data_IF_165198236909
#
_entry.id   IF_165198236909
#
_cell.length_a   1.000
_cell.length_b   1.000
_cell.length_c   1.000
_cell.angle_alpha   90.00
_cell.angle_beta   90.00
_cell.angle_gamma   90.00
#
_symmetry.space_group_name_H-M   'P 1'
#
loop_
_entity.id
_entity.type
_entity.pdbx_description
1 polymer ?
#
# COMPACT_ATOMS: atom_id res chain seq x y z
N UNK A 1 -9.29 18.53 14.89
CA UNK A 1 -9.25 17.72 13.08
C UNK A 1 -8.35 17.15 13.60
N UNK A 2 -8.44 15.84 12.45
CA UNK A 2 -7.83 15.28 12.23
C UNK A 2 -7.52 15.25 10.49
N UNK A 3 -6.21 15.19 10.06
CA UNK A 3 -5.99 16.13 8.67
C UNK A 3 -5.63 15.04 8.20
N UNK A 4 -5.03 13.70 8.56
CA UNK A 4 -4.33 12.23 8.32
C UNK A 4 -4.92 11.29 9.00
N UNK A 5 -5.61 10.34 8.40
CA UNK A 5 -6.20 8.93 8.76
C UNK A 5 -5.30 8.09 8.59
N UNK A 6 -4.54 7.36 9.43
CA UNK A 6 -4.47 5.85 9.50
C UNK A 6 -4.86 4.96 10.78
N UNK A 7 -4.60 3.66 9.73
CA UNK A 7 -5.23 2.36 9.68
C UNK A 7 -4.20 1.34 9.28
N UNK A 8 -4.28 0.04 10.32
CA UNK A 8 -3.25 -0.94 10.04
C UNK A 8 -3.85 -1.94 10.46
N UNK A 9 -3.75 -3.12 10.01
CA UNK A 9 -4.02 -4.35 9.84
C UNK A 9 -2.72 -5.63 9.76
N UNK A 10 -3.05 -6.92 10.30
CA UNK A 10 -2.34 -8.28 10.48
C UNK A 10 -3.13 -9.79 10.00
N UNK A 11 -2.55 -10.43 8.98
CA UNK A 11 -3.13 -11.36 8.58
C UNK A 11 -2.11 -12.72 9.23
N UNK A 12 -1.95 -13.86 9.44
CA UNK A 12 -1.35 -14.88 9.84
C UNK A 12 -2.09 -16.40 9.06
N UNK A 13 -2.44 -15.81 8.16
CA UNK A 13 -3.52 -16.80 7.32
C UNK A 13 -3.04 -17.58 6.54
N UNK A 14 -2.65 -18.63 6.32
CA UNK A 14 -1.90 -19.20 5.79
C UNK A 14 -1.97 -20.00 4.20
N UNK A 15 -3.42 -19.01 3.63
CA UNK A 15 -3.60 -18.78 2.37
C UNK A 15 -3.62 -17.31 1.66
N UNK A 16 -2.43 -17.07 1.30
CA UNK A 16 -1.85 -15.89 0.81
C UNK A 16 -2.49 -14.99 0.38
N UNK A 17 -3.50 -15.09 -0.57
CA UNK A 17 -4.81 -14.28 -1.00
C UNK A 17 -6.06 -13.97 0.37
N UNK A 18 -5.94 -14.73 1.33
CA UNK A 18 -6.63 -14.30 2.48
C UNK A 18 -5.91 -13.82 3.18
N UNK A 19 -5.09 -13.89 3.38
CA UNK A 19 -4.04 -13.18 4.41
C UNK A 19 -4.16 -11.85 4.02
N UNK A 20 -3.68 -11.60 2.75
CA UNK A 20 -3.59 -10.06 2.04
C UNK A 20 -5.40 -9.25 2.21
N UNK A 21 -6.66 -10.33 2.14
CA UNK A 21 -7.83 -9.20 2.27
C UNK A 21 -7.90 -9.21 3.60
N UNK A 22 -7.78 -10.44 4.42
CA UNK A 22 -7.79 -10.09 5.84
C UNK A 22 -7.11 -8.39 6.27
N UNK A 23 -5.86 -8.71 6.04
CA UNK A 23 -5.06 -7.59 6.93
C UNK A 23 -5.39 -6.38 5.92
N UNK A 24 -5.55 -6.50 4.82
CA UNK A 24 -6.52 -4.85 4.16
C UNK A 24 -8.22 -4.42 5.17
N UNK A 25 -8.77 -5.15 5.01
CA UNK A 25 -10.22 -5.03 6.04
C UNK A 25 -9.97 -5.00 7.44
N UNK A 26 -8.90 -5.20 7.68
CA UNK A 26 -8.87 -5.03 9.38
C UNK A 26 -7.89 -3.45 9.59
N UNK A 27 -6.88 -2.93 8.47
CA UNK A 27 -6.43 -1.89 8.36
C UNK A 27 -7.76 -0.77 8.21
N UNK A 28 -8.35 -1.21 7.18
CA UNK A 28 -9.83 -0.52 6.53
C UNK A 28 -10.55 0.05 7.55
N UNK A 29 -10.78 -1.28 8.53
CA UNK A 29 -12.04 -0.67 9.82
C UNK A 29 -11.46 0.36 10.90
N UNK A 30 -9.54 0.46 10.85
CA UNK A 30 -9.37 1.46 11.99
C UNK A 30 -9.63 3.04 11.14
N UNK A 31 -9.72 3.18 10.02
CA UNK A 31 -10.00 3.96 8.94
C UNK A 31 -11.18 4.67 9.29
N UNK A 32 -11.31 6.39 9.79
CA UNK A 32 -12.56 6.79 10.15
C UNK A 32 -13.31 7.15 8.66
N UNK A 33 -14.36 7.27 9.17
CA UNK A 33 -15.51 7.51 7.70
C UNK A 33 -15.11 9.21 7.10
N UNK A 34 -14.40 9.53 7.74
CA UNK A 34 -13.84 11.27 6.56
C UNK A 34 -12.36 10.99 5.86
N UNK A 35 -12.02 9.72 5.65
CA UNK A 35 -11.03 10.01 4.35
C UNK A 35 -11.78 9.10 3.17
N UNK A 36 -12.54 9.81 2.19
CA UNK A 36 -13.24 9.03 1.61
C UNK A 36 -12.68 7.88 0.60
N UNK A 37 -10.95 7.96 0.84
CA UNK A 37 -10.38 6.78 -0.24
C UNK A 37 -8.79 6.58 0.39
N UNK A 38 -8.42 5.68 0.49
CA UNK A 38 -6.98 5.19 0.71
C UNK A 38 -6.13 5.96 -0.28
N UNK A 39 -5.10 6.79 -0.06
CA UNK A 39 -4.30 7.45 -0.50
C UNK A 39 -3.17 6.51 -1.32
N UNK A 40 -2.27 6.18 -0.05
CA UNK A 40 -1.28 4.96 -0.31
C UNK A 40 -1.44 3.87 0.96
N UNK A 41 -0.94 2.81 0.47
CA UNK A 41 -1.18 1.58 1.56
C UNK A 41 0.36 1.15 1.33
N UNK A 42 0.78 0.92 2.70
CA UNK A 42 2.56 0.01 3.26
C UNK A 42 2.11 -1.50 3.03
N UNK A 43 2.58 -2.20 2.72
CA UNK A 43 2.45 -3.81 2.54
C UNK A 43 3.63 -4.25 2.63
N UNK A 44 3.56 -5.32 3.99
CA UNK A 44 4.91 -6.49 4.30
C UNK A 44 4.34 -7.56 4.14
N UNK A 45 4.89 -8.66 3.88
CA UNK A 45 4.95 -9.81 3.92
C UNK A 45 6.02 -10.48 3.97
N UNK A 46 5.69 -11.93 4.55
CA UNK A 46 6.43 -12.64 5.15
C UNK A 46 7.05 -13.16 3.47
N UNK A 47 8.83 -13.80 3.45
CA UNK A 47 9.08 -14.41 2.41
C UNK A 47 7.59 -16.17 1.87
N UNK A 48 7.46 -16.58 3.21
CA UNK A 48 6.56 -18.14 2.81
C UNK A 48 5.46 -17.31 2.21
N UNK A 49 5.02 -16.22 1.91
CA UNK A 49 3.59 -15.94 1.25
C UNK A 49 4.04 -15.62 -0.35
N UNK A 50 3.17 -16.16 -1.11
CA UNK A 50 3.09 -16.28 -2.92
C UNK A 50 3.01 -13.85 -2.17
N UNK A 51 3.96 -13.85 -3.23
CA UNK A 51 3.53 -12.27 -3.26
C UNK A 51 2.85 -11.26 -4.48
N UNK A 52 2.28 -11.99 -5.20
CA UNK A 52 1.09 -11.81 -6.00
C UNK A 52 -0.20 -12.04 -5.75
N UNK A 53 -0.58 -13.26 -4.80
CA UNK A 53 -1.62 -13.99 -4.33
C UNK A 53 -2.13 -12.64 -3.42
N UNK A 54 -0.79 -12.17 -2.32
CA UNK A 54 -1.26 -11.20 -1.17
C UNK A 54 -1.60 -10.32 -1.79
N UNK A 55 -1.25 -9.83 -2.69
CA UNK A 55 -1.40 -8.48 -3.81
C UNK A 55 -2.89 -8.17 -3.95
N UNK A 56 -3.01 -9.30 -4.27
CA UNK A 56 -4.40 -9.38 -5.28
C UNK A 56 -4.98 -9.49 -3.61
N UNK A 57 -5.11 -10.40 -3.07
CA UNK A 57 -6.24 -10.29 -1.51
C UNK A 57 -6.09 -8.64 -1.37
N UNK A 58 -5.28 -7.84 -1.14
CA UNK A 58 -5.71 -6.46 -0.90
C UNK A 58 -6.28 -5.50 -1.97
N UNK A 59 -5.80 -5.91 -3.18
CA UNK A 59 -6.92 -4.92 -4.37
C UNK A 59 -8.46 -5.63 -4.53
N UNK A 60 -8.71 -6.92 -3.67
CA UNK A 60 -10.23 -7.42 -3.62
C UNK A 60 -10.79 -6.11 -2.65
N UNK A 61 -9.88 -5.56 -2.08
CA UNK A 61 -10.90 -4.85 -0.18
C UNK A 61 -10.22 -3.70 -0.88
N UNK A 62 -8.98 -3.45 -1.25
CA UNK A 62 -9.33 -1.52 -1.47
C UNK A 62 -9.08 -1.32 -2.97
N UNK A 63 -9.62 -2.09 -3.86
CA UNK A 63 -9.63 -1.94 -5.64
C UNK A 63 -8.05 -1.34 -6.30
N UNK A 64 -8.10 -1.49 -7.46
CA UNK A 64 -6.70 -1.54 -8.09
C UNK A 64 -6.06 0.06 -8.94
N UNK A 65 -7.16 1.16 -8.39
CA UNK A 65 -6.30 2.38 -8.19
C UNK A 65 -5.67 2.78 -6.83
N UNK A 66 -5.47 2.14 -5.88
CA UNK A 66 -4.81 2.42 -4.76
C UNK A 66 -3.25 2.21 -5.24
N UNK A 67 -2.75 2.84 -4.96
CA UNK A 67 -1.24 2.95 -4.74
C UNK A 67 -0.52 2.00 -3.56
N UNK A 68 0.40 0.83 -3.80
CA UNK A 68 0.88 -0.05 -2.89
C UNK A 68 2.30 0.07 -3.11
N UNK A 69 2.70 0.23 -1.93
CA UNK A 69 4.33 0.27 -1.30
C UNK A 69 5.13 -0.70 -0.60
N UNK A 70 5.98 -1.29 -0.54
CA UNK A 70 6.20 -2.17 0.58
C UNK A 70 7.33 -2.73 -0.57
N UNK A 71 7.63 -4.48 0.57
CA UNK A 71 8.29 -5.58 0.19
C UNK A 71 8.13 -6.58 1.18
N UNK A 72 8.86 -7.47 1.21
CA UNK A 72 8.83 -8.39 2.30
C UNK A 72 9.61 -8.36 3.43
N UNK A 73 8.86 -8.82 4.66
CA UNK A 73 9.68 -8.89 5.58
C UNK A 73 9.64 -10.52 6.55
N UNK A 74 10.04 -10.74 7.62
CA UNK A 74 9.91 -11.86 8.06
C UNK A 74 9.59 -11.09 9.16
N UNK A 75 9.91 -10.46 10.00
CA UNK A 75 9.69 -10.31 11.67
C UNK A 75 9.04 -8.74 11.17
N UNK A 76 7.92 -8.10 11.80
CA UNK A 76 6.84 -7.12 11.44
C UNK A 76 6.35 -6.78 12.66
N UNK A 77 6.79 -5.68 13.37
CA UNK A 77 6.43 -4.81 14.54
C UNK A 77 4.80 -3.87 13.28
N UNK A 78 3.82 -4.18 14.06
CA UNK A 78 2.46 -3.70 13.74
C UNK A 78 1.55 -2.91 14.53
N UNK A 79 1.47 -1.78 14.54
CA UNK A 79 0.78 -1.21 16.34
C UNK A 79 1.32 -1.77 17.57
N UNK A 80 0.46 -2.71 18.32
CA UNK A 80 1.26 -3.24 19.44
C UNK A 80 1.45 -4.78 19.39
N UNK A 81 1.82 -5.10 17.89
CA UNK A 81 1.72 -6.42 17.85
C UNK A 81 2.82 -7.12 16.69
N UNK A 82 3.82 -7.89 17.47
CA UNK A 82 4.92 -8.81 16.60
C UNK A 82 4.44 -10.02 16.06
N UNK A 83 4.44 -9.75 14.49
CA UNK A 83 4.54 -11.02 13.53
C UNK A 83 5.35 -11.64 13.19
N UNK A 84 6.01 -12.96 13.23
CA UNK A 84 6.99 -13.69 12.94
C UNK A 84 6.96 -14.31 11.45
N UNK A 85 5.68 -14.43 11.38
CA UNK A 85 5.16 -15.01 10.17
C UNK A 85 3.59 -14.58 9.57
N UNK A 86 3.76 -13.70 8.88
CA UNK A 86 2.19 -13.38 8.32
C UNK A 86 2.53 -11.67 7.02
N UNK A 87 1.33 -11.34 6.90
CA UNK A 87 1.20 -10.21 6.19
C UNK A 87 0.63 -8.48 6.81
N UNK A 88 1.29 -7.76 7.06
CA UNK A 88 0.87 -6.16 7.67
C UNK A 88 0.66 -5.16 6.78
N UNK A 89 -0.14 -4.26 7.03
CA UNK A 89 -0.63 -3.42 5.95
C UNK A 89 -0.77 -2.15 7.16
N UNK A 90 -0.52 -0.82 6.39
CA UNK A 90 -0.55 0.22 6.82
C UNK A 90 -1.39 1.26 5.96
N UNK A 91 -2.55 1.70 5.90
CA UNK A 91 -3.41 3.04 5.18
C UNK A 91 -3.07 4.17 5.47
N UNK A 92 -2.91 5.02 4.65
CA UNK A 92 -3.11 6.40 5.37
C UNK A 92 -3.93 7.35 4.18
N UNK A 93 -4.88 7.73 4.92
CA UNK A 93 -5.68 8.71 4.12
C UNK A 93 -6.30 9.83 4.25
N UNK A 94 -6.37 11.10 3.48
CA UNK A 94 -7.11 12.10 3.58
C UNK A 94 -7.32 12.96 1.80
N UNK A 95 -7.98 14.06 2.12
CA UNK A 95 -8.74 14.66 0.91
C UNK A 95 -7.36 15.75 0.93
N UNK A 96 -6.61 15.81 2.01
CA UNK A 96 -5.85 17.54 1.67
C UNK A 96 -4.89 16.69 1.09
N UNK A 97 -4.06 15.56 0.44
CA UNK A 97 -2.73 15.29 -0.13
C UNK A 97 -3.62 14.11 -1.09
N UNK A 98 -2.65 13.87 -2.34
CA UNK A 98 -2.53 13.54 -3.62
C UNK A 98 -1.12 12.30 -3.44
N UNK A 99 -1.30 11.06 -3.74
CA UNK A 99 -0.13 10.48 -4.27
C UNK A 99 0.81 10.19 -5.15
N UNK A 100 1.38 10.10 -5.78
CA UNK A 100 1.86 9.57 -6.84
C UNK A 100 2.84 8.57 -6.73
N UNK A 101 2.91 7.77 -7.32
CA UNK A 101 3.87 6.46 -7.89
C UNK A 101 5.01 6.18 -9.01
N UNK A 102 6.40 6.12 -8.68
CA UNK A 102 7.31 6.08 -9.86
C UNK A 102 7.86 4.46 -9.36
N UNK A 103 8.52 4.20 -10.86
CA UNK A 103 9.21 2.83 -10.15
C UNK A 103 10.22 2.79 -10.90
N UNK A 104 11.55 2.78 -10.64
CA UNK A 104 13.01 2.86 -11.26
C UNK A 104 13.73 1.92 -11.76
N UNK A 105 13.28 1.64 -12.74
CA UNK A 105 14.32 0.11 -13.67
C UNK A 105 16.16 0.43 -13.37
N UNK A 106 17.22 -0.32 -13.14
CA UNK A 106 18.44 0.11 -13.41
C UNK A 106 19.02 1.37 -12.56
N UNK A 107 18.48 1.47 -11.40
CA UNK A 107 18.66 3.08 -10.64
C UNK A 107 20.26 2.88 -10.48
N UNK A 108 20.98 1.80 -10.23
CA UNK A 108 22.39 1.51 -9.97
C UNK A 108 23.23 1.49 -11.33
N UNK A 109 22.58 1.63 -12.55
CA UNK A 109 23.48 1.58 -13.89
C UNK A 109 23.10 3.15 -14.04
N UNK A 110 22.08 4.17 -14.03
CA UNK A 110 21.83 5.19 -14.65
C UNK A 110 21.55 6.00 -13.80
N UNK A 111 21.76 6.44 -12.80
CA UNK A 111 20.82 7.13 -11.39
C UNK A 111 19.99 8.37 -11.82
N UNK A 112 20.78 9.17 -12.64
CA UNK A 112 19.94 10.69 -13.19
C UNK A 112 18.98 10.47 -14.29
N UNK A 113 19.59 9.47 -14.45
CA UNK A 113 17.95 9.12 -16.09
C UNK A 113 17.06 8.03 -15.32
N UNK A 114 16.94 7.23 -14.82
CA UNK A 114 16.54 6.68 -13.86
C UNK A 114 15.25 7.86 -13.04
N UNK A 115 16.29 8.32 -12.23
CA UNK A 115 15.62 9.66 -11.39
C UNK A 115 14.51 10.00 -12.27
N UNK A 116 14.70 10.53 -14.26
CA UNK A 116 14.21 11.94 -14.38
C UNK A 116 12.94 10.77 -14.76
N UNK A 117 13.09 9.41 -15.85
CA UNK A 117 12.26 8.66 -15.52
C UNK A 117 11.20 8.73 -14.86
N UNK A 118 11.64 8.39 -13.58
CA UNK A 118 10.68 8.17 -12.23
C UNK A 118 9.32 9.52 -11.77
N UNK A 119 10.20 10.64 -12.26
CA UNK A 119 9.65 12.05 -11.64
C UNK A 119 7.91 12.07 -12.91
N UNK A 120 9.09 11.92 -13.95
CA UNK A 120 7.79 11.72 -14.76
C UNK A 120 6.35 10.83 -14.68
N UNK A 121 6.80 9.59 -14.14
CA UNK A 121 5.89 8.47 -13.76
C UNK A 121 5.01 9.13 -13.21
N UNK A 122 5.45 9.66 -11.98
CA UNK A 122 4.68 9.80 -10.57
C UNK A 122 4.20 10.87 -10.86
N UNK A 123 4.40 12.15 -11.70
CA UNK A 123 3.61 12.71 -12.18
C UNK A 123 1.86 12.34 -13.02
N UNK A 124 2.44 11.74 -14.33
CA UNK A 124 1.14 10.57 -14.65
C UNK A 124 0.13 10.12 -13.54
N UNK A 125 0.75 9.40 -12.77
CA UNK A 125 -0.17 9.02 -11.79
C UNK A 125 -1.38 9.70 -11.22
N UNK A 126 -0.87 11.53 -10.70
CA UNK A 126 -1.12 11.90 -9.88
C UNK A 126 -2.43 12.49 -10.90
N UNK A 127 -1.93 13.25 -12.06
CA UNK A 127 -2.87 13.47 -13.33
C UNK A 127 -3.64 12.25 -13.39
N UNK A 128 -3.94 11.27 -13.67
CA UNK A 128 -4.79 10.22 -13.41
C UNK A 128 -5.72 10.37 -12.12
N UNK A 129 -5.25 10.65 -11.50
CA UNK A 129 -6.12 10.62 -9.97
C UNK A 129 -7.25 12.18 -10.26
N UNK A 130 -6.80 13.38 -10.90
CA UNK A 130 -7.36 14.38 -11.33
C UNK A 130 -7.81 14.84 -11.88
N UNK A 131 -8.37 13.44 -13.09
CA UNK A 131 -9.53 13.53 -14.24
C UNK A 131 -10.63 13.20 -13.68
N UNK A 132 -10.47 12.08 -12.44
CA UNK A 132 -11.60 11.20 -12.15
C UNK A 132 -12.77 12.47 -11.26
N UNK A 133 -12.38 13.24 -10.78
CA UNK A 133 -13.13 14.55 -9.81
C UNK A 133 -13.15 15.74 -10.74
N UNK A 134 -13.56 15.64 -11.88
CA UNK A 134 -14.24 16.80 -13.02
C UNK A 134 -15.20 15.44 -13.90
#
# INVERSE_FOLDING_TARGET
MEFIEFGYGTSTDENSLKAGAHAASDALKMMKKYSEKPNIVFLYSSPDYDPEEVLNGVKLILGNSVQIVGGSSKFQICGNKFLENGVSIGILGSKYFSTGMGVGLGISINPKESGKKQSKMQLKTLECFQNFFT
#
